data_IF_882503739306
#
_entry.id   IF_882503739306
#
_cell.length_a   1.000
_cell.length_b   1.000
_cell.length_c   1.000
_cell.angle_alpha   90.00
_cell.angle_beta   90.00
_cell.angle_gamma   90.00
#
_symmetry.space_group_name_H-M   'P 1'
#
loop_
_entity.id
_entity.type
_entity.pdbx_description
1 polymer ?
#
# COMPACT_ATOMS: atom_id res chain seq x y z
N UNK A 1 -6.44 -5.01 -20.81
CA UNK A 1 -6.42 -5.45 -20.80
C UNK A 1 -4.65 -6.77 -20.08
N UNK A 2 -3.98 -6.26 -21.39
CA UNK A 2 -2.58 -6.89 -21.44
C UNK A 2 -1.76 -5.97 -20.54
N UNK A 3 -1.95 -4.68 -20.40
CA UNK A 3 -0.98 -3.68 -19.37
C UNK A 3 -0.99 -3.84 -17.75
N UNK A 4 -2.95 -4.17 -17.58
CA UNK A 4 -2.67 -4.81 -15.97
C UNK A 4 -1.92 -6.23 -15.96
N UNK A 5 -2.30 -6.80 -16.84
CA UNK A 5 -1.51 -8.17 -16.54
C UNK A 5 -0.01 -8.42 -16.58
N UNK A 6 0.50 -7.64 -17.49
CA UNK A 6 2.10 -7.62 -17.67
C UNK A 6 2.52 -6.85 -16.22
N UNK A 7 1.73 -6.24 -16.11
CA UNK A 7 2.37 -5.58 -14.61
C UNK A 7 2.74 -6.78 -13.68
N UNK A 8 1.73 -7.31 -13.44
CA UNK A 8 1.65 -8.53 -12.36
C UNK A 8 2.72 -9.60 -12.36
N UNK A 9 3.56 -9.39 -13.85
CA UNK A 9 4.82 -9.98 -14.05
C UNK A 9 6.18 -9.31 -13.40
N UNK A 10 5.97 -8.70 -12.80
CA UNK A 10 6.87 -7.79 -11.90
C UNK A 10 7.25 -9.20 -10.91
N UNK A 11 6.51 -9.63 -10.28
CA UNK A 11 6.57 -10.27 -9.03
C UNK A 11 7.00 -11.56 -9.42
N UNK A 12 7.14 -12.50 -10.26
CA UNK A 12 8.05 -13.06 -11.33
C UNK A 12 9.47 -12.98 -10.95
N UNK A 13 9.42 -11.60 -10.72
CA UNK A 13 11.57 -11.27 -11.01
C UNK A 13 12.10 -11.68 -9.57
N UNK A 14 13.53 -12.73 -9.82
CA UNK A 14 14.38 -13.06 -8.94
C UNK A 14 14.90 -11.96 -7.95
N UNK A 15 15.17 -10.99 -8.36
CA UNK A 15 16.44 -9.78 -8.37
C UNK A 15 16.18 -8.52 -8.40
N UNK A 16 16.38 -7.37 -7.53
CA UNK A 16 16.08 -6.29 -7.79
C UNK A 16 16.04 -5.61 -8.63
N UNK A 17 17.67 -5.83 -9.69
CA UNK A 17 17.86 -5.05 -10.49
C UNK A 17 16.80 -5.53 -11.48
N UNK A 18 16.28 -6.69 -12.07
CA UNK A 18 15.18 -6.96 -13.11
C UNK A 18 14.00 -6.97 -12.56
N UNK A 19 13.56 -6.51 -11.47
CA UNK A 19 12.64 -6.08 -10.82
C UNK A 19 12.35 -4.72 -11.68
N UNK A 20 13.83 -3.98 -11.38
CA UNK A 20 13.75 -2.30 -11.71
C UNK A 20 13.77 -2.24 -13.44
N UNK A 21 14.39 -2.76 -14.14
CA UNK A 21 14.49 -2.99 -15.68
C UNK A 21 13.30 -3.28 -16.08
N UNK A 22 12.33 -4.63 -15.23
CA UNK A 22 10.60 -4.69 -15.48
C UNK A 22 9.92 -3.14 -15.40
N UNK A 23 10.12 -2.81 -13.94
CA UNK A 23 9.21 -1.76 -14.27
C UNK A 23 9.59 -0.77 -15.05
N UNK A 24 10.53 -0.16 -15.26
CA UNK A 24 11.19 0.58 -16.12
C UNK A 24 10.69 0.75 -17.65
N UNK A 25 10.37 -0.90 -18.07
CA UNK A 25 10.01 -0.72 -19.45
C UNK A 25 8.58 -0.75 -19.10
N UNK A 26 7.93 -1.37 -17.92
CA UNK A 26 6.64 -1.21 -18.39
C UNK A 26 5.83 -0.01 -18.05
N UNK A 27 6.53 1.11 -17.56
CA UNK A 27 6.32 2.50 -17.03
C UNK A 27 6.80 2.98 -18.74
N UNK A 28 7.25 2.73 -19.46
CA UNK A 28 7.45 3.08 -20.65
C UNK A 28 6.10 2.96 -21.54
N UNK A 29 5.93 1.47 -21.29
CA UNK A 29 5.22 0.73 -22.34
C UNK A 29 3.28 1.68 -21.59
N UNK A 30 2.77 1.92 -20.29
CA UNK A 30 2.23 2.91 -20.43
C UNK A 30 1.87 3.87 -20.62
N UNK A 31 3.30 4.38 -20.58
CA UNK A 31 3.28 6.04 -21.60
C UNK A 31 2.83 5.93 -22.40
N UNK A 32 3.44 5.01 -23.47
CA UNK A 32 3.23 4.79 -24.81
C UNK A 32 1.70 4.49 -25.22
N UNK A 33 0.93 3.69 -24.47
CA UNK A 33 -0.60 3.38 -24.20
C UNK A 33 -1.31 4.26 -24.98
N UNK A 34 -1.24 5.67 -24.74
CA UNK A 34 -2.03 6.60 -25.01
C UNK A 34 -3.05 6.86 -23.78
N UNK A 35 -3.31 6.21 -23.02
CA UNK A 35 -4.42 6.12 -22.23
C UNK A 35 -4.02 6.68 -20.57
N UNK A 36 -4.56 7.92 -20.32
CA UNK A 36 -4.11 9.23 -19.47
C UNK A 36 -4.36 7.87 -17.87
N UNK A 37 -5.74 6.92 -17.95
CA UNK A 37 -5.15 6.44 -16.57
C UNK A 37 -3.80 5.54 -15.95
N UNK A 38 -3.73 4.87 -17.31
CA UNK A 38 -2.49 3.68 -17.31
C UNK A 38 -1.15 5.20 -17.19
N UNK A 39 -1.33 6.50 -17.81
CA UNK A 39 0.10 7.58 -17.68
C UNK A 39 -0.07 7.71 -16.00
N UNK A 40 -0.73 8.24 -15.60
CA UNK A 40 -1.02 8.52 -14.35
C UNK A 40 -0.54 7.67 -13.09
N UNK A 41 -1.03 6.18 -13.15
CA UNK A 41 -0.35 5.50 -12.58
C UNK A 41 1.31 4.93 -13.10
N UNK A 42 1.52 4.77 -14.13
CA UNK A 42 2.80 5.14 -14.39
C UNK A 42 4.00 6.36 -13.84
N UNK A 43 3.41 7.50 -13.75
CA UNK A 43 4.13 8.71 -13.11
C UNK A 43 3.92 8.17 -11.64
N UNK A 44 3.09 7.90 -10.81
CA UNK A 44 3.19 7.50 -9.76
C UNK A 44 3.81 6.31 -9.36
N UNK A 45 4.14 5.02 -10.14
CA UNK A 45 5.38 4.52 -9.97
C UNK A 45 6.58 4.53 -10.25
N UNK A 46 6.81 5.74 -10.90
CA UNK A 46 7.88 5.88 -11.37
C UNK A 46 8.86 6.85 -10.03
N UNK A 47 7.85 7.50 -9.01
CA UNK A 47 7.59 8.37 -8.22
C UNK A 47 8.23 6.84 -6.90
N UNK A 48 7.51 6.05 -6.95
CA UNK A 48 7.50 5.18 -5.65
C UNK A 48 8.52 4.16 -6.26
N UNK A 49 9.18 4.04 -7.30
CA UNK A 49 10.06 2.85 -8.02
C UNK A 49 10.87 2.45 -6.97
N UNK A 50 11.92 3.14 -5.88
CA UNK A 50 12.85 2.33 -5.05
C UNK A 50 11.99 2.02 -4.00
N UNK A 51 10.86 2.38 -3.48
CA UNK A 51 10.19 1.31 -2.56
C UNK A 51 9.55 0.08 -3.15
N UNK A 52 8.91 0.09 -4.44
CA UNK A 52 8.41 -1.36 -5.02
C UNK A 52 10.10 -2.44 -5.19
N UNK A 53 11.01 -1.52 -5.34
CA UNK A 53 12.25 -2.47 -5.91
C UNK A 53 12.88 -3.18 -4.61
N UNK A 54 12.67 -2.43 -3.45
CA UNK A 54 13.17 -2.41 -2.17
C UNK A 54 12.37 -4.06 -1.48
N UNK A 55 10.74 -3.96 -1.86
CA UNK A 55 9.96 -5.57 -2.15
C UNK A 55 11.09 -6.44 -2.43
N UNK A 56 11.68 -6.69 -2.85
CA UNK A 56 12.21 -7.71 -4.02
C UNK A 56 13.82 -7.89 -2.71
N UNK A 57 14.01 -6.62 -2.09
CA UNK A 57 15.18 -7.07 -0.92
C UNK A 57 14.79 -7.69 -0.04
N UNK A 58 13.34 -6.98 0.98
CA UNK A 58 12.86 -7.28 1.94
C UNK A 58 11.79 -8.30 2.63
N UNK A 59 11.14 -8.53 1.41
CA UNK A 59 9.90 -9.08 1.29
C UNK A 59 9.15 -8.79 2.58
N UNK A 60 8.80 -7.64 2.47
CA UNK A 60 7.81 -7.02 3.92
C UNK A 60 6.63 -7.00 2.62
N UNK A 61 5.44 -7.33 3.66
CA UNK A 61 4.19 -7.50 2.57
C UNK A 61 3.44 -6.01 3.68
N UNK A 62 2.46 -5.36 2.88
CA UNK A 62 0.94 -4.68 3.23
C UNK A 62 0.72 -5.67 4.27
N UNK A 63 0.12 -6.81 4.51
CA UNK A 63 -0.95 -6.75 5.31
C UNK A 63 -0.97 -6.77 7.11
N UNK A 64 0.04 -6.27 7.77
CA UNK A 64 -0.02 -5.58 8.71
C UNK A 64 -0.54 -4.25 8.70
N UNK A 65 0.11 -3.25 7.62
CA UNK A 65 -0.95 -1.95 7.34
C UNK A 65 -2.54 -2.52 6.91
N UNK A 66 -2.52 -3.38 6.06
CA UNK A 66 -3.80 -3.87 5.71
C UNK A 66 -4.86 -4.26 7.00
N UNK A 67 -4.05 -4.65 8.01
CA UNK A 67 -4.70 -4.93 9.39
C UNK A 67 -5.26 -4.02 9.72
N UNK A 68 -4.20 -3.10 10.17
CA UNK A 68 -4.65 -1.96 10.95
C UNK A 68 -5.73 -1.25 10.17
N UNK A 69 -5.54 -0.63 9.19
CA UNK A 69 -7.23 -0.21 7.99
C UNK A 69 -7.94 -1.07 8.44
N UNK A 70 -8.08 -1.83 8.07
CA UNK A 70 -9.07 -2.92 8.60
C UNK A 70 -9.67 -2.62 9.68
N UNK A 71 -8.98 -2.36 10.79
CA UNK A 71 -8.75 -2.24 12.44
C UNK A 71 -9.98 -1.07 12.26
N UNK A 72 -9.05 0.09 11.63
CA UNK A 72 -9.50 1.27 11.93
C UNK A 72 -11.39 2.12 10.89
N UNK A 73 -11.09 1.27 9.93
CA UNK A 73 -11.93 0.99 9.28
C UNK A 73 -13.45 0.38 10.23
N UNK A 74 -13.25 -0.19 10.54
CA UNK A 74 -14.02 -0.80 11.28
C UNK A 74 -14.63 -0.43 12.48
N UNK A 75 -13.93 0.27 13.41
CA UNK A 75 -13.69 1.48 14.16
C UNK A 75 -14.90 2.31 14.25
N UNK A 76 -14.41 3.29 12.88
CA UNK A 76 -15.30 4.10 12.12
C UNK A 76 -16.60 3.64 12.33
N UNK A 77 -16.92 2.37 11.46
CA UNK A 77 -18.53 2.53 11.31
C UNK A 77 -18.87 1.83 12.57
N UNK A 78 -18.61 1.34 13.14
CA UNK A 78 -19.07 0.88 14.85
C UNK A 78 -19.83 2.05 15.19
N UNK A 79 -18.86 3.25 15.37
CA UNK A 79 -19.33 4.30 15.68
C UNK A 79 -20.54 5.29 14.92
N UNK A 80 -21.02 4.79 13.68
CA UNK A 80 -21.52 5.71 12.67
C UNK A 80 -20.61 6.89 12.51
N UNK A 81 -19.43 7.39 12.75
CA UNK A 81 -18.82 8.49 12.46
C UNK A 81 -18.26 9.19 13.66
N UNK A 82 -17.28 9.25 14.11
CA UNK A 82 -16.74 10.10 14.65
C UNK A 82 -16.76 11.77 14.65
N UNK A 83 -17.45 12.66 15.21
CA UNK A 83 -17.41 13.67 14.99
C UNK A 83 -16.37 14.91 15.31
N UNK A 84 -15.67 14.18 16.71
CA UNK A 84 -14.21 14.42 17.31
C UNK A 84 -13.24 14.14 16.49
N UNK A 85 -12.25 14.09 15.73
CA UNK A 85 -11.03 13.81 15.19
C UNK A 85 -9.78 13.36 16.21
N UNK A 86 -9.84 14.04 17.37
CA UNK A 86 -8.92 13.64 18.56
C UNK A 86 -9.26 12.55 18.95
N UNK A 87 -11.12 12.53 19.53
CA UNK A 87 -11.38 11.88 20.05
C UNK A 87 -11.28 10.59 19.32
N UNK A 88 -11.64 10.42 18.43
CA UNK A 88 -11.69 9.24 17.19
C UNK A 88 -9.53 8.88 17.22
N UNK A 89 -8.81 9.84 16.97
CA UNK A 89 -7.26 9.43 16.98
C UNK A 89 -6.71 8.58 19.04
N UNK A 90 -7.38 9.09 19.95
CA UNK A 90 -7.81 8.09 20.95
C UNK A 90 -7.81 6.55 21.06
N UNK A 91 -9.54 6.77 20.30
CA UNK A 91 -9.73 5.62 19.84
C UNK A 91 -8.87 4.18 19.14
N UNK A 92 -8.47 5.33 18.03
CA UNK A 92 -7.72 4.39 17.29
C UNK A 92 -6.07 3.79 18.03
N UNK A 93 -5.69 5.08 18.91
CA UNK A 93 -4.46 4.58 19.89
C UNK A 93 -4.61 2.96 20.97
N UNK A 94 -5.69 3.11 21.25
CA UNK A 94 -7.10 2.11 22.19
C UNK A 94 -6.98 0.96 21.76
N UNK A 95 -7.63 1.09 20.38
CA UNK A 95 -7.55 -0.02 19.58
C UNK A 95 -6.52 -1.08 18.65
N UNK A 96 -5.47 0.10 18.54
CA UNK A 96 -4.50 -0.27 17.58
C UNK A 96 -3.47 -0.68 18.28
N UNK A 97 -2.73 -0.24 19.73
CA UNK A 97 -1.90 -0.55 20.27
C UNK A 97 -1.54 0.38 21.48
N UNK A 98 -1.39 1.42 21.38
CA UNK A 98 -0.66 2.28 22.21
C UNK A 98 -1.26 2.60 23.51
N UNK A 99 -2.77 2.17 23.53
CA UNK A 99 -3.95 2.16 24.62
C UNK A 99 -4.59 1.13 25.21
N UNK A 100 -3.85 -0.18 25.09
CA UNK A 100 -4.56 -1.40 24.75
C UNK A 100 -4.40 -1.59 26.67
N UNK A 101 -5.58 -1.51 27.11
CA UNK A 101 -6.03 -2.29 28.55
C UNK A 101 -5.48 -3.41 28.88
N UNK A 102 -5.14 -4.18 27.93
CA UNK A 102 -4.57 -5.88 28.00
C UNK A 102 -2.97 -5.23 28.08
N UNK A 103 -2.49 -4.39 28.30
CA UNK A 103 -0.99 -4.57 28.38
C UNK A 103 -1.08 -3.17 29.69
N UNK A 104 -1.72 -3.21 30.37
CA UNK A 104 -1.48 -2.37 31.55
C UNK A 104 -2.71 -2.98 32.49
N UNK A 105 -2.98 -3.86 32.86
CA UNK A 105 -3.52 -4.51 33.98
C UNK A 105 -3.39 -3.28 34.80
N UNK A 106 -5.24 -3.21 35.72
CA UNK A 106 -5.14 -2.41 37.02
C UNK A 106 -5.02 -3.26 38.41
#
# INVERSE_FOLDING_TARGET
MLLKESFLKVYDCQTPEEAKSYLENWIAGAFLSGVETFRSIAESFRDKMEYMVNWFKKKISSAISEGINNKIKRLKRMAYGYKDIDYFRLKIHQHCGLLNPRRYPQ
#
